data_IF_478625037587
#
_entry.id   IF_478625037587
#
_cell.length_a   1.000
_cell.length_b   1.000
_cell.length_c   1.000
_cell.angle_alpha   90.00
_cell.angle_beta   90.00
_cell.angle_gamma   90.00
#
_symmetry.space_group_name_H-M   'P 1'
#
loop_
_entity.id
_entity.type
_entity.pdbx_description
1 polymer ?
#
# COMPACT_ATOMS: atom_id res chain seq x y z
N UNK A 1 6.73 -1.47 37.86
CA UNK A 1 6.20 -1.31 36.70
C UNK A 1 7.03 -1.95 35.67
N UNK A 2 6.24 -3.50 35.08
CA UNK A 2 6.63 -4.01 34.02
C UNK A 2 6.29 -3.40 32.81
N UNK A 3 7.56 -2.74 32.46
CA UNK A 3 7.30 -2.52 30.73
C UNK A 3 7.57 -3.59 29.94
N UNK A 4 6.41 -3.74 29.01
CA UNK A 4 6.42 -4.85 28.01
C UNK A 4 6.83 -4.22 26.82
N UNK A 5 8.04 -4.87 26.26
CA UNK A 5 8.70 -4.62 25.06
C UNK A 5 7.68 -4.22 23.94
N UNK A 6 8.00 -2.69 23.83
CA UNK A 6 7.04 -2.18 22.44
C UNK A 6 7.33 -2.98 20.88
N UNK A 7 6.35 -4.09 21.09
CA UNK A 7 6.63 -4.98 19.73
C UNK A 7 7.32 -3.99 18.76
N UNK A 8 7.92 -4.70 17.52
CA UNK A 8 8.94 -3.66 16.46
C UNK A 8 7.50 -3.95 15.45
N UNK A 9 6.74 -3.24 15.03
CA UNK A 9 5.86 -2.88 13.83
C UNK A 9 6.79 -2.68 12.96
N UNK A 10 6.37 -3.49 12.05
CA UNK A 10 6.57 -3.44 10.48
C UNK A 10 5.75 -3.06 9.22
N UNK A 11 6.11 -2.43 8.50
CA UNK A 11 5.43 -1.85 7.29
C UNK A 11 5.65 -2.18 6.23
N UNK A 12 5.24 -2.44 5.59
CA UNK A 12 5.46 -2.43 3.98
C UNK A 12 6.54 -1.13 3.51
N UNK A 13 6.15 0.05 3.73
CA UNK A 13 7.10 0.94 3.59
C UNK A 13 8.50 0.37 4.17
N UNK A 14 8.51 0.35 5.26
CA UNK A 14 9.70 -0.46 5.90
C UNK A 14 10.72 -0.65 5.44
N UNK A 15 9.81 -2.04 4.90
CA UNK A 15 10.13 -3.32 3.83
C UNK A 15 11.50 -2.56 2.99
N UNK A 16 10.73 -2.08 1.98
CA UNK A 16 11.47 -1.41 0.80
C UNK A 16 12.18 -0.44 1.54
N UNK A 17 11.95 0.58 2.41
CA UNK A 17 13.07 1.48 2.79
C UNK A 17 14.14 0.71 2.84
N UNK A 18 14.40 -0.18 3.65
CA UNK A 18 14.97 -1.39 4.25
C UNK A 18 15.82 -2.40 2.82
N UNK A 19 15.21 -2.34 1.98
CA UNK A 19 15.79 -2.92 0.63
C UNK A 19 16.35 -2.07 -0.16
N UNK A 20 15.93 -0.84 -0.50
CA UNK A 20 16.24 0.44 -0.93
C UNK A 20 18.04 0.40 -0.47
N UNK A 21 18.16 0.60 1.00
CA UNK A 21 19.42 0.79 2.01
C UNK A 21 20.37 0.19 1.14
N UNK A 22 20.35 -0.70 0.82
CA UNK A 22 21.39 -1.61 0.09
C UNK A 22 21.57 -1.26 -1.64
N UNK A 23 20.94 -0.54 -2.32
CA UNK A 23 20.72 -0.14 -3.51
C UNK A 23 21.47 1.25 -4.16
N UNK A 24 21.33 2.33 -2.80
CA UNK A 24 21.42 3.82 -3.27
C UNK A 24 22.58 3.94 -1.87
N UNK A 25 23.54 4.85 -1.93
CA UNK A 25 24.34 5.86 -1.37
C UNK A 25 23.53 6.34 -0.15
N UNK A 26 22.58 6.91 -0.56
CA UNK A 26 21.78 7.63 0.81
C UNK A 26 20.58 6.88 1.00
N UNK A 27 20.37 5.50 0.58
CA UNK A 27 19.30 4.54 1.07
C UNK A 27 19.10 3.99 2.73
N UNK A 28 20.41 4.04 2.85
CA UNK A 28 20.62 3.99 4.97
C UNK A 28 20.26 5.26 5.58
N UNK A 29 20.05 6.56 4.93
CA UNK A 29 19.59 8.19 5.67
C UNK A 29 17.78 7.81 5.66
N UNK A 30 17.53 7.56 4.33
CA UNK A 30 16.13 7.35 3.74
C UNK A 30 15.76 6.14 4.75
N UNK A 31 16.19 4.92 5.34
CA UNK A 31 15.70 3.87 5.76
C UNK A 31 15.46 4.41 7.42
N UNK A 32 16.90 5.34 7.91
CA UNK A 32 16.37 5.65 9.18
C UNK A 32 15.08 6.54 9.29
N UNK A 33 15.18 7.75 8.21
CA UNK A 33 13.99 8.42 8.36
C UNK A 33 12.84 7.85 8.41
N UNK A 34 12.18 6.93 7.60
CA UNK A 34 11.66 5.92 7.74
C UNK A 34 11.25 5.45 9.02
N UNK A 35 12.12 4.44 9.63
CA UNK A 35 12.28 4.01 10.66
C UNK A 35 11.80 4.68 12.01
N UNK A 36 12.73 6.15 11.86
CA UNK A 36 12.00 7.03 12.62
C UNK A 36 10.37 7.68 12.86
N UNK A 37 9.66 7.19 11.33
CA UNK A 37 8.35 7.69 10.63
C UNK A 37 8.68 9.21 10.78
N UNK A 38 9.83 10.28 10.66
CA UNK A 38 9.78 11.40 9.80
C UNK A 38 8.83 11.52 8.52
N UNK A 39 8.54 12.71 8.50
CA UNK A 39 7.45 13.03 7.44
C UNK A 39 8.27 14.08 6.81
N UNK A 40 8.27 13.21 5.39
CA UNK A 40 8.53 14.43 4.29
C UNK A 40 7.52 14.91 3.38
N UNK A 41 7.84 15.68 2.80
CA UNK A 41 6.85 16.12 2.21
C UNK A 41 6.74 16.04 1.07
N UNK A 42 5.21 15.63 0.76
CA UNK A 42 4.91 14.51 -0.89
C UNK A 42 5.93 15.51 -2.14
N UNK A 43 5.80 14.18 -2.89
CA UNK A 43 6.41 14.49 -3.71
C UNK A 43 4.84 14.99 -5.62
N UNK A 44 5.33 15.75 -6.17
CA UNK A 44 4.28 16.12 -7.43
C UNK A 44 3.04 14.58 -7.72
N UNK A 45 4.36 13.69 -8.16
CA UNK A 45 4.10 12.53 -8.31
C UNK A 45 3.09 12.08 -7.36
N UNK A 46 3.50 11.92 -6.07
CA UNK A 46 2.56 11.38 -4.78
C UNK A 46 1.40 12.02 -4.86
N UNK A 47 1.07 13.58 -4.89
CA UNK A 47 -0.13 14.49 -5.09
C UNK A 47 -0.87 13.60 -5.89
N UNK A 48 -0.29 13.69 -7.29
CA UNK A 48 -1.61 13.31 -8.36
C UNK A 48 -1.94 11.98 -8.08
N UNK A 49 -1.48 10.63 -7.58
CA UNK A 49 -1.57 9.79 -7.22
C UNK A 49 -2.32 9.68 -6.21
N UNK A 50 -2.49 10.72 -4.71
CA UNK A 50 -3.21 11.04 -3.93
C UNK A 50 -4.72 11.27 -4.83
N UNK A 51 -4.81 12.57 -5.64
CA UNK A 51 -5.76 12.96 -6.29
C UNK A 51 -6.78 11.94 -6.96
N UNK A 52 -5.83 10.93 -7.78
CA UNK A 52 -6.47 10.08 -8.64
C UNK A 52 -7.89 9.20 -7.65
N UNK A 53 -6.69 8.56 -6.91
CA UNK A 53 -7.25 8.30 -5.77
C UNK A 53 -8.53 8.08 -4.83
N UNK A 54 -8.82 9.71 -4.74
CA UNK A 54 -9.41 10.15 -4.02
C UNK A 54 -10.65 10.29 -4.82
N UNK A 55 -10.34 10.65 -6.50
CA UNK A 55 -11.57 10.82 -7.32
C UNK A 55 -12.29 9.02 -7.37
N UNK A 56 -11.41 8.09 -7.54
CA UNK A 56 -11.84 6.83 -7.53
C UNK A 56 -13.02 6.34 -6.42
N UNK A 57 -12.01 6.76 -5.16
CA UNK A 57 -12.86 6.41 -3.79
C UNK A 57 -14.23 6.92 -4.04
N UNK A 58 -14.24 8.57 -4.31
CA UNK A 58 -15.58 9.32 -4.37
C UNK A 58 -16.52 8.36 -5.75
N UNK A 59 -15.75 8.06 -6.44
CA UNK A 59 -16.83 7.47 -7.77
C UNK A 59 -17.38 5.93 -6.87
N UNK A 60 -16.57 5.21 -6.70
CA UNK A 60 -16.96 4.14 -5.83
C UNK A 60 -18.06 4.30 -4.52
N UNK A 61 -18.30 5.32 -3.50
CA UNK A 61 -18.89 6.15 -2.84
C UNK A 61 -20.09 6.35 -3.59
N UNK A 62 -20.53 6.79 -4.70
CA UNK A 62 -21.45 7.25 -5.64
C UNK A 62 -21.51 8.19 -5.92
N UNK A 63 -20.14 8.68 -5.91
CA UNK A 63 -20.40 10.27 -7.11
C UNK A 63 -20.02 9.63 -8.07
N UNK A 64 -20.88 11.32 -9.38
CA UNK A 64 -20.86 10.63 -10.67
C UNK A 64 -19.21 11.19 -11.42
N UNK A 65 -18.33 10.71 -11.77
CA UNK A 65 -17.28 11.44 -12.32
C UNK A 65 -18.10 12.07 -13.91
N UNK A 66 -17.81 13.25 -14.69
CA UNK A 66 -17.75 14.12 -15.57
C UNK A 66 -17.42 13.31 -16.69
N UNK A 67 -18.04 12.93 -18.00
CA UNK A 67 -17.69 12.43 -19.12
C UNK A 67 -16.44 12.62 -19.67
N UNK A 68 -15.97 13.75 -19.73
CA UNK A 68 -15.74 14.91 -20.13
C UNK A 68 -13.90 14.72 -19.28
N UNK A 69 -14.00 14.21 -17.98
CA UNK A 69 -12.45 14.25 -17.22
C UNK A 69 -11.98 13.34 -17.50
N UNK A 70 -10.72 13.62 -17.58
CA UNK A 70 -9.21 13.63 -18.24
C UNK A 70 -9.36 12.09 -17.67
N UNK A 71 -9.73 11.38 -16.63
CA UNK A 71 -9.90 10.09 -16.21
C UNK A 71 -11.01 9.28 -15.81
N UNK A 72 -12.25 9.81 -16.74
CA UNK A 72 -13.52 9.17 -16.87
C UNK A 72 -12.96 7.88 -17.06
N UNK A 73 -12.77 7.30 -18.39
CA UNK A 73 -12.39 5.89 -19.01
C UNK A 73 -11.85 5.34 -18.47
N UNK A 74 -10.81 5.16 -17.55
CA UNK A 74 -9.97 4.39 -16.45
C UNK A 74 -11.19 4.42 -14.93
N UNK A 75 -11.17 5.29 -14.92
CA UNK A 75 -12.05 5.51 -13.08
C UNK A 75 -13.45 4.35 -13.60
N UNK A 76 -13.85 4.54 -14.89
CA UNK A 76 -15.17 3.91 -14.83
C UNK A 76 -15.19 2.71 -14.71
N UNK A 77 -13.61 2.01 -15.59
CA UNK A 77 -13.44 0.56 -15.29
C UNK A 77 -12.71 -0.08 -14.43
N UNK A 78 -12.30 0.82 -13.22
CA UNK A 78 -11.71 0.52 -12.14
C UNK A 78 -12.50 0.50 -11.39
N UNK A 79 -13.77 1.52 -11.68
CA UNK A 79 -14.68 1.24 -10.22
C UNK A 79 -15.52 -0.02 -10.58
N UNK A 80 -15.92 -0.11 -11.61
CA UNK A 80 -16.65 -1.68 -11.97
C UNK A 80 -15.68 -2.95 -11.29
N UNK A 81 -14.68 -3.32 -11.86
CA UNK A 81 -14.03 -3.77 -11.03
C UNK A 81 -13.44 -3.92 -9.38
N UNK A 82 -13.76 -2.67 -8.79
CA UNK A 82 -13.68 -2.26 -7.82
C UNK A 82 -14.83 -1.99 -6.91
N UNK A 83 -16.41 -2.36 -7.79
CA UNK A 83 -17.70 -2.43 -6.87
C UNK A 83 -17.48 -3.61 -5.71
N UNK A 84 -18.27 -2.99 -4.79
CA UNK A 84 -18.67 -3.50 -3.16
C UNK A 84 -17.06 -4.12 -2.32
N UNK A 85 -15.82 -3.35 -3.15
CA UNK A 85 -14.83 -3.62 -1.98
C UNK A 85 -14.96 -2.72 -0.94
N UNK A 86 -14.32 -3.06 0.24
CA UNK A 86 -13.78 -2.42 1.33
C UNK A 86 -13.12 -1.75 0.74
N UNK A 87 -12.65 -0.37 1.35
CA UNK A 87 -11.27 0.78 0.80
C UNK A 87 -11.02 1.24 2.27
N UNK A 88 -9.40 1.30 2.39
CA UNK A 88 -8.21 1.77 3.18
C UNK A 88 -8.51 0.91 4.47
N UNK A 89 -8.35 -0.72 4.00
CA UNK A 89 -8.56 -1.72 5.17
C UNK A 89 -7.15 -1.73 5.76
N UNK A 90 -7.12 -1.58 7.24
CA UNK A 90 -6.31 -1.23 8.05
C UNK A 90 -6.07 -2.84 9.15
N UNK A 91 -4.70 -3.40 8.96
CA UNK A 91 -4.62 -4.74 9.40
C UNK A 91 -3.41 -4.80 10.31
N UNK A 92 -3.29 -5.45 10.87
CA UNK A 92 -2.45 -6.19 11.69
C UNK A 92 -2.59 -7.24 12.06
N UNK A 93 -1.41 -7.86 12.38
CA UNK A 93 -0.85 -9.28 12.37
C UNK A 93 0.58 -9.70 12.66
N UNK A 94 0.43 -10.09 14.35
CA UNK A 94 1.26 -10.63 15.18
C UNK A 94 2.09 -11.60 14.70
N UNK A 95 3.62 -12.01 13.90
CA UNK A 95 3.94 -12.89 13.40
C UNK A 95 5.41 -12.89 14.50
N UNK A 96 6.23 -14.45 14.29
CA UNK A 96 7.37 -14.32 14.98
C UNK A 96 8.44 -15.07 13.68
N UNK A 97 9.45 -14.07 13.75
CA UNK A 97 10.22 -14.44 13.12
C UNK A 97 11.76 -14.61 14.28
N UNK A 98 12.61 -15.46 13.96
CA UNK A 98 13.75 -16.02 14.29
C UNK A 98 13.52 -15.93 16.27
N UNK A 99 12.70 -16.39 17.03
CA UNK A 99 12.10 -16.37 18.34
C UNK A 99 11.69 -14.64 19.11
N UNK A 100 11.82 -13.82 17.90
CA UNK A 100 11.15 -12.64 18.20
C UNK A 100 9.86 -12.33 17.60
N UNK A 101 9.02 -11.99 18.93
CA UNK A 101 7.29 -11.64 18.04
C UNK A 101 7.47 -9.87 17.67
N UNK A 102 6.52 -9.71 16.02
CA UNK A 102 6.86 -8.45 15.51
C UNK A 102 5.34 -8.40 14.95
N UNK A 103 4.77 -7.18 14.82
CA UNK A 103 3.80 -6.54 14.22
C UNK A 103 3.94 -6.06 13.03
N UNK A 104 3.30 -7.14 12.19
CA UNK A 104 2.78 -6.07 11.00
C UNK A 104 1.67 -5.12 10.68
N UNK A 105 1.86 -4.41 9.97
CA UNK A 105 0.63 -3.58 9.71
C UNK A 105 0.95 -3.05 8.60
N UNK A 106 -0.62 -2.94 8.01
CA UNK A 106 -0.53 -2.32 6.36
C UNK A 106 -1.72 -1.80 6.37
N UNK A 107 -2.26 -1.36 5.38
CA UNK A 107 -2.93 -0.33 4.74
C UNK A 107 -3.94 -0.72 3.75
N UNK A 108 -4.48 -1.53 3.45
CA UNK A 108 -4.74 -1.81 2.26
C UNK A 108 -5.83 -1.15 1.63
N UNK A 109 -5.55 -0.77 0.02
CA UNK A 109 -6.29 0.22 -0.92
C UNK A 109 -7.95 -0.26 -1.15
N UNK A 110 -8.03 -1.34 -1.34
CA UNK A 110 -9.08 -2.27 -1.73
C UNK A 110 -9.09 -3.63 -1.05
N UNK A 111 -9.97 -4.74 -0.29
CA UNK A 111 -10.10 -5.98 0.13
C UNK A 111 -12.24 -6.09 -0.71
N UNK A 112 -12.17 -7.34 -0.90
CA UNK A 112 -13.53 -8.00 -1.11
C UNK A 112 -12.73 -9.46 -1.34
N UNK A 113 -13.70 -10.29 -0.30
CA UNK A 113 -13.86 -11.57 -0.52
C UNK A 113 -12.12 -12.01 -0.14
N UNK A 114 -11.66 -11.72 0.38
CA UNK A 114 -9.60 -12.15 -0.41
C UNK A 114 -8.61 -11.65 -1.01
N UNK A 115 -9.60 -11.00 -2.11
CA UNK A 115 -9.25 -10.45 -3.11
C UNK A 115 -8.74 -9.37 -2.51
N UNK A 116 -7.33 -8.76 -3.22
CA UNK A 116 -6.88 -7.68 -2.61
C UNK A 116 -6.25 -6.93 -3.89
N UNK A 117 -6.61 -5.18 -3.79
CA UNK A 117 -5.88 -4.43 -4.98
C UNK A 117 -5.32 -3.36 -4.35
N UNK A 118 -4.47 -2.78 -4.95
CA UNK A 118 -3.24 -1.88 -4.38
C UNK A 118 -3.23 -0.98 -6.04
N UNK A 119 -3.95 0.59 -5.68
CA UNK A 119 -3.97 1.09 -6.61
C UNK A 119 -2.81 1.84 -7.35
N UNK A 120 -2.38 2.08 -8.26
CA UNK A 120 -0.95 2.39 -8.91
C UNK A 120 -1.09 3.74 -10.16
N UNK A 121 -1.35 4.69 -9.30
CA UNK A 121 -0.82 5.90 -10.50
C UNK A 121 0.55 6.23 -10.91
N UNK A 122 0.86 5.44 -11.89
CA UNK A 122 2.10 6.05 -12.81
C UNK A 122 2.11 6.09 -14.06
N UNK A 123 3.55 6.75 -14.47
CA UNK A 123 3.39 7.73 -15.99
C UNK A 123 3.87 6.08 -16.88
N UNK A 124 4.35 5.18 -15.59
CA UNK A 124 5.23 4.05 -16.53
C UNK A 124 5.06 2.94 -15.88
N UNK A 125 5.04 1.72 -16.70
CA UNK A 125 4.61 0.64 -15.75
C UNK A 125 6.14 -0.49 -16.34
N UNK A 126 6.62 -1.01 -15.03
CA UNK A 126 8.01 -1.67 -14.84
C UNK A 126 7.06 -2.53 -14.21
N UNK A 127 7.14 -3.90 -15.03
CA UNK A 127 6.34 -5.46 -14.22
C UNK A 127 7.59 -5.91 -13.03
N UNK A 128 9.09 -5.17 -13.19
CA UNK A 128 9.92 -6.27 -12.52
C UNK A 128 9.82 -5.41 -10.89
N UNK A 129 9.65 -4.07 -10.90
CA UNK A 129 9.28 -3.15 -9.59
C UNK A 129 8.09 -3.98 -9.19
N UNK A 130 6.92 -4.33 -9.27
CA UNK A 130 5.82 -4.92 -8.79
C UNK A 130 6.00 -6.54 -8.67
N UNK A 131 6.55 -7.31 -9.00
CA UNK A 131 6.79 -8.58 -8.66
C UNK A 131 8.19 -9.12 -7.41
N UNK A 132 8.92 -7.82 -7.78
CA UNK A 132 9.81 -7.83 -6.97
C UNK A 132 9.46 -7.00 -5.40
N UNK A 133 8.15 -6.29 -5.15
CA UNK A 133 7.72 -5.58 -4.47
C UNK A 133 7.53 -6.46 -2.95
N UNK A 134 8.47 -5.98 -1.58
CA UNK A 134 7.87 -6.91 -0.59
C UNK A 134 6.01 -6.79 -0.08
N UNK A 135 5.89 -5.60 -0.43
CA UNK A 135 4.14 -5.30 -0.10
C UNK A 135 3.24 -6.66 -0.71
N UNK A 136 3.19 -7.87 -1.82
CA UNK A 136 2.13 -8.56 -2.31
C UNK A 136 2.30 -9.51 -1.15
N UNK A 137 3.81 -9.88 -1.03
CA UNK A 137 3.74 -10.70 0.46
C UNK A 137 3.87 -10.42 1.33
N UNK A 138 3.98 -9.36 2.17
CA UNK A 138 3.26 -9.05 3.04
C UNK A 138 1.57 -8.70 3.54
N UNK A 139 1.04 -7.89 2.13
CA UNK A 139 -0.40 -8.09 2.29
C UNK A 139 -0.82 -9.29 1.81
N UNK A 140 -0.59 -10.51 1.28
CA UNK A 140 -1.11 -11.74 1.57
C UNK A 140 -1.01 -12.95 2.93
N UNK A 141 0.11 -12.57 3.35
CA UNK A 141 0.42 -12.41 5.12
C UNK A 141 -0.66 -12.08 5.89
N UNK A 142 -1.25 -10.85 5.51
CA UNK A 142 -2.04 -10.38 6.64
C UNK A 142 -3.45 -10.25 6.60
N UNK A 143 -3.92 -10.78 5.17
CA UNK A 143 -5.26 -10.99 5.04
C UNK A 143 -5.62 -12.54 5.72
N UNK A 144 -6.34 -12.74 6.20
CA UNK A 144 -6.51 -14.04 6.79
C UNK A 144 -7.30 -15.08 5.45
N UNK A 145 -6.94 -16.27 4.84
CA UNK A 145 -7.59 -16.59 3.63
C UNK A 145 -7.38 -15.78 2.24
N UNK A 146 -6.62 -14.95 2.26
CA UNK A 146 -5.71 -14.13 0.65
C UNK A 146 -6.15 -15.31 0.03
N UNK A 147 -7.32 -14.93 -1.20
CA UNK A 147 -6.87 -15.50 -2.75
C UNK A 147 -5.91 -14.94 -3.50
N UNK A 148 -6.05 -13.46 -3.80
CA UNK A 148 -4.86 -13.43 -4.63
C UNK A 148 -4.53 -11.34 -4.23
N UNK A 149 -3.64 -11.47 -5.00
CA UNK A 149 -3.44 -9.48 -4.66
C UNK A 149 -2.85 -9.16 -6.31
N UNK A 150 -3.94 -8.08 -6.21
CA UNK A 150 -3.55 -7.14 -8.14
C UNK A 150 -3.50 -5.94 -7.67
N UNK A 151 -2.38 -5.40 -8.45
CA UNK A 151 -2.13 -4.03 -8.93
C UNK A 151 -3.16 -2.94 -9.97
N UNK A 152 -3.90 -2.31 -9.33
CA UNK A 152 -4.61 -1.70 -10.70
C UNK A 152 -4.31 -0.16 -11.18
#
# INVERSE_FOLDING_TARGET
MSTRPRKLRITQSLLSAWEWSFKTDNGYEDFLCTLRREKKPPTKAMLDGIQFENVLNNVLNGEIIPTDHEWFSVISEMSEELKGSQQQVTLFKGVEVGGQEILLHGVLDYLREGHIWDCKYSKTYHLNKYLNSPQTAMYLRLVEEAKDFTYI
#
